data_IF_702885366688
#
_entry.id   IF_702885366688
#
_cell.length_a   1.000
_cell.length_b   1.000
_cell.length_c   1.000
_cell.angle_alpha   90.00
_cell.angle_beta   90.00
_cell.angle_gamma   90.00
#
_symmetry.space_group_name_H-M   'P 1'
#
loop_
_entity.id
_entity.type
_entity.pdbx_description
1 polymer ?
#
# COMPACT_ATOMS: atom_id res chain seq x y z
N UNK A 1 -11.05 -10.70 -6.36
CA UNK A 1 -9.36 -11.53 -6.14
C UNK A 1 -9.86 -12.40 -7.29
N UNK A 2 -8.55 -12.70 -7.54
CA UNK A 2 -8.78 -13.75 -8.65
C UNK A 2 -7.50 -15.07 -8.10
N UNK A 3 -7.15 -16.09 -8.77
CA UNK A 3 -6.88 -17.29 -8.60
C UNK A 3 -5.01 -17.35 -8.44
N UNK A 4 -4.91 -16.08 -8.99
CA UNK A 4 -3.46 -15.51 -9.38
C UNK A 4 -3.52 -13.89 -8.39
N UNK A 5 -4.28 -13.21 -7.96
CA UNK A 5 -4.35 -11.83 -7.74
C UNK A 5 -5.01 -11.23 -6.53
N UNK A 6 -4.67 -10.86 -5.44
CA UNK A 6 -5.18 -10.22 -4.28
C UNK A 6 -5.22 -8.86 -4.37
N UNK A 7 -5.74 -7.98 -3.44
CA UNK A 7 -5.67 -6.85 -2.96
C UNK A 7 -5.69 -6.63 -1.49
N UNK A 8 -4.49 -5.98 -1.92
CA UNK A 8 -3.73 -5.36 0.18
C UNK A 8 -4.62 -4.43 0.64
N UNK A 9 -5.17 -4.07 1.67
CA UNK A 9 -5.74 -2.63 1.58
C UNK A 9 -4.91 -2.70 3.07
N UNK A 10 -4.33 -1.61 3.66
CA UNK A 10 -3.83 -1.63 5.13
C UNK A 10 -4.72 -0.22 5.70
N UNK A 11 -6.30 -1.02 6.42
CA UNK A 11 -6.84 0.08 6.84
C UNK A 11 -6.63 0.55 8.20
N UNK A 12 -5.96 0.11 8.91
CA UNK A 12 -5.06 1.14 9.92
C UNK A 12 -3.84 0.97 9.65
N UNK A 13 -3.42 2.21 10.12
CA UNK A 13 -1.57 3.00 9.98
C UNK A 13 -1.50 3.61 10.60
N UNK A 14 -0.56 3.03 12.01
CA UNK A 14 0.11 3.48 13.12
C UNK A 14 0.86 4.97 13.01
N UNK A 15 1.38 5.17 11.38
CA UNK A 15 2.03 6.40 11.01
C UNK A 15 0.93 7.55 11.05
N UNK A 16 -0.13 6.78 10.04
CA UNK A 16 -1.55 8.15 9.78
C UNK A 16 -1.99 8.43 10.80
N UNK A 17 -2.46 7.56 11.51
CA UNK A 17 -3.30 7.54 12.75
C UNK A 17 -2.77 8.65 13.89
N UNK A 18 -1.18 8.83 14.16
CA UNK A 18 -0.69 9.02 14.77
C UNK A 18 -1.08 10.84 14.45
N UNK A 19 -0.73 11.00 12.80
CA UNK A 19 -0.63 12.30 12.35
C UNK A 19 -2.27 12.55 12.22
N UNK A 20 -3.06 11.86 12.10
CA UNK A 20 -4.43 12.48 12.24
C UNK A 20 -5.06 13.26 13.25
N UNK A 21 -4.42 12.03 14.56
CA UNK A 21 -5.00 12.51 15.92
C UNK A 21 -4.14 14.11 16.06
N UNK A 22 -2.79 14.36 15.53
CA UNK A 22 -2.21 15.45 15.67
C UNK A 22 -2.79 16.79 14.72
N UNK A 23 -4.00 16.49 13.72
CA UNK A 23 -4.92 16.98 12.78
C UNK A 23 -3.37 17.46 12.21
N UNK A 24 -2.66 16.51 11.40
CA UNK A 24 -1.63 16.60 10.20
C UNK A 24 -2.65 16.06 9.27
N UNK A 25 -1.46 16.40 7.79
CA UNK A 25 -2.12 15.94 6.82
C UNK A 25 -1.25 14.20 6.70
N UNK A 26 -1.62 13.55 5.86
CA UNK A 26 -1.31 12.09 5.52
C UNK A 26 0.26 12.32 5.33
N UNK A 27 0.89 11.11 5.75
CA UNK A 27 2.47 11.32 5.39
C UNK A 27 2.74 10.61 3.94
N UNK A 28 3.33 11.26 3.25
CA UNK A 28 3.28 11.01 1.63
C UNK A 28 4.22 9.61 1.90
N UNK A 29 3.78 8.63 2.02
CA UNK A 29 4.51 7.01 2.42
C UNK A 29 4.59 6.42 1.09
N UNK A 30 3.98 6.75 -0.04
CA UNK A 30 3.83 5.79 -1.70
C UNK A 30 5.14 6.19 -2.24
N UNK A 31 6.49 6.52 -2.09
CA UNK A 31 7.34 6.60 -2.89
C UNK A 31 8.32 5.52 -1.69
N UNK A 32 8.01 5.58 -0.39
CA UNK A 32 8.75 3.91 0.30
C UNK A 32 8.07 3.31 0.01
N UNK A 33 6.28 2.71 -0.09
CA UNK A 33 5.92 2.24 -0.42
C UNK A 33 6.61 1.16 -1.87
N UNK A 34 6.63 2.20 -2.87
CA UNK A 34 7.04 1.88 -4.31
C UNK A 34 8.36 1.15 -4.49
N UNK A 35 9.38 1.08 -3.08
CA UNK A 35 10.40 0.77 -3.02
C UNK A 35 10.39 -0.64 -2.12
N UNK A 36 9.72 -0.57 -1.38
CA UNK A 36 9.51 -1.63 -0.17
C UNK A 36 8.45 -2.92 -0.64
N UNK A 37 7.19 -2.54 -1.16
CA UNK A 37 6.26 -3.93 -1.56
C UNK A 37 6.85 -4.37 -3.34
N UNK A 38 7.17 -4.12 -3.98
CA UNK A 38 8.29 -5.04 -4.74
C UNK A 38 9.46 -5.29 -4.41
N UNK A 39 10.39 -4.90 -3.90
CA UNK A 39 11.67 -5.25 -3.52
C UNK A 39 11.35 -6.56 -2.78
N UNK A 40 10.83 -6.18 -1.88
CA UNK A 40 9.97 -7.46 -0.64
C UNK A 40 9.11 -8.79 -1.48
N UNK A 41 8.23 -8.59 -2.34
CA UNK A 41 7.66 -9.73 -3.30
C UNK A 41 8.44 -9.95 -4.38
N UNK A 42 9.46 -9.51 -4.76
CA UNK A 42 10.37 -10.15 -5.95
C UNK A 42 11.32 -11.01 -4.98
N UNK A 43 11.45 -10.69 -3.89
CA UNK A 43 13.10 -11.71 -3.16
C UNK A 43 12.15 -12.66 -2.46
N UNK A 44 10.74 -13.04 -2.40
CA UNK A 44 10.07 -14.01 -2.16
C UNK A 44 10.03 -14.29 -3.22
N UNK A 45 9.38 -14.42 -4.59
CA UNK A 45 9.13 -14.95 -5.98
C UNK A 45 8.68 -13.71 -6.57
N UNK A 46 10.26 -14.18 -7.60
CA UNK A 46 10.10 -13.16 -8.75
C UNK A 46 9.49 -12.83 -9.83
N UNK A 47 8.39 -13.83 -9.68
CA UNK A 47 7.06 -13.46 -10.46
C UNK A 47 6.13 -13.13 -9.79
N UNK A 48 6.50 -12.42 -8.73
CA UNK A 48 4.91 -11.45 -7.90
C UNK A 48 5.14 -10.28 -8.43
N UNK A 49 4.12 -9.61 -8.78
CA UNK A 49 4.23 -8.25 -9.70
C UNK A 49 3.24 -7.34 -8.16
N UNK A 50 3.68 -6.12 -8.25
CA UNK A 50 3.18 -5.18 -7.21
C UNK A 50 3.03 -3.81 -7.95
N UNK A 51 1.51 -3.46 -7.98
CA UNK A 51 0.89 -2.21 -8.30
C UNK A 51 -0.14 -1.55 -7.04
N UNK A 52 0.56 -0.33 -6.94
CA UNK A 52 0.34 0.37 -6.44
C UNK A 52 -1.43 1.15 -6.69
N UNK A 53 -2.78 1.07 -6.33
CA UNK A 53 -3.69 1.62 -6.96
C UNK A 53 -3.93 2.75 -6.56
N UNK A 54 -3.98 3.40 -4.72
CA UNK A 54 -3.46 4.32 -4.06
C UNK A 54 -2.57 4.36 -2.65
N UNK A 55 -1.64 5.08 -2.70
CA UNK A 55 -0.97 5.48 -1.52
C UNK A 55 -0.64 6.87 -1.24
N UNK A 56 -0.87 7.77 0.32
CA UNK A 56 -0.63 8.74 0.53
C UNK A 56 0.66 9.38 0.16
N UNK A 57 0.64 10.54 -1.18
CA UNK A 57 -0.64 11.72 -1.07
C UNK A 57 -1.75 11.93 -1.94
N UNK A 58 -1.09 10.39 -2.49
CA UNK A 58 -3.19 10.06 -3.70
C UNK A 58 -4.10 10.69 -2.47
N UNK A 59 -5.20 10.49 -3.15
CA UNK A 59 -6.57 10.23 -2.61
C UNK A 59 -6.97 8.98 -2.56
N UNK A 60 -7.59 8.92 -0.91
CA UNK A 60 -8.29 7.71 -0.23
C UNK A 60 -9.25 7.68 0.43
N UNK A 61 -9.91 6.81 0.63
CA UNK A 61 -11.35 6.64 0.83
C UNK A 61 -11.06 6.67 2.63
N UNK A 62 -12.11 6.47 3.49
CA UNK A 62 -11.69 6.55 4.96
C UNK A 62 -11.22 5.42 5.68
N UNK A 63 -11.89 4.52 4.99
CA UNK A 63 -11.94 2.88 4.87
C UNK A 63 -10.35 2.26 5.14
N UNK A 64 -9.62 2.53 4.46
CA UNK A 64 -7.93 2.37 4.40
C UNK A 64 -6.82 3.69 4.18
N UNK A 65 -6.16 3.56 4.22
CA UNK A 65 -5.24 4.30 4.17
C UNK A 65 -4.04 4.40 2.44
N UNK A 66 -4.03 2.89 2.43
CA UNK A 66 -2.81 2.46 1.05
C UNK A 66 -3.63 1.33 0.63
N UNK A 67 -3.47 1.04 -1.16
CA UNK A 67 -4.34 -0.45 -1.33
C UNK A 67 -2.79 -0.33 -2.43
N UNK A 68 -3.18 -1.66 -2.69
CA UNK A 68 -1.76 -2.48 -3.39
C UNK A 68 -2.69 -3.95 -4.18
N UNK A 69 -2.30 -3.60 -5.16
CA UNK A 69 -2.70 -4.99 -5.94
C UNK A 69 -1.40 -6.26 -6.20
N UNK A 70 -1.85 -7.38 -5.70
CA UNK A 70 -0.42 -8.61 -5.95
C UNK A 70 -0.99 -9.30 -6.88
N UNK A 71 -0.21 -9.79 -7.62
CA UNK A 71 -0.43 -10.76 -8.79
C UNK A 71 1.02 -11.98 -8.81
N UNK A 72 0.57 -12.61 -9.63
CA UNK A 72 1.36 -13.83 -9.64
C UNK A 72 1.57 -14.63 -10.96
N UNK A 73 2.40 -14.22 -11.90
CA UNK A 73 2.64 -15.11 -13.10
C UNK A 73 3.89 -15.61 -13.75
#
# INVERSE_FOLDING_TARGET
ETPNSFIFQMNECRVQDARKRKGLDDYPCKSGGMAEFPTFAESIDSRIKTECISCPPDEHPKEWYCKWRFTIE
#
